data_IF_361235331512
#
_entry.id   IF_361235331512
#
_cell.length_a   1.000
_cell.length_b   1.000
_cell.length_c   1.000
_cell.angle_alpha   90.00
_cell.angle_beta   90.00
_cell.angle_gamma   90.00
#
_symmetry.space_group_name_H-M   'P 1'
#
loop_
_entity.id
_entity.type
_entity.pdbx_description
1 polymer ?
#
# COMPACT_ATOMS: atom_id res chain seq x y z
N UNK A 1 -11.74 10.75 -7.76
CA UNK A 1 -10.86 11.62 -6.84
C UNK A 1 -11.15 13.10 -7.27
N UNK A 2 -11.88 13.98 -7.10
CA UNK A 2 -11.73 15.18 -7.44
C UNK A 2 -9.67 15.29 -7.55
N UNK A 3 -9.64 15.80 -8.18
CA UNK A 3 -8.09 16.05 -8.55
C UNK A 3 -7.07 15.53 -8.76
N UNK A 4 -7.49 13.94 -9.05
CA UNK A 4 -6.39 12.66 -9.21
C UNK A 4 -6.27 13.04 -11.18
N UNK A 5 -5.71 12.79 -11.85
CA UNK A 5 -5.18 12.47 -13.13
C UNK A 5 -6.15 10.65 -13.46
N UNK A 6 -6.83 10.70 -14.32
CA UNK A 6 -6.93 9.39 -14.91
C UNK A 6 -6.29 8.81 -15.55
N UNK A 7 -4.94 8.55 -15.02
CA UNK A 7 -3.96 8.10 -15.79
C UNK A 7 -3.10 6.79 -15.95
N UNK A 8 -3.07 6.30 -17.03
CA UNK A 8 -2.31 4.99 -16.52
C UNK A 8 -0.96 5.16 -17.07
N UNK A 9 0.01 4.19 -16.16
CA UNK A 9 1.58 3.94 -16.73
C UNK A 9 1.68 3.51 -18.15
N UNK A 10 2.35 4.14 -18.38
CA UNK A 10 2.87 4.03 -20.19
C UNK A 10 3.65 2.95 -20.04
N UNK A 11 2.84 2.34 -21.55
CA UNK A 11 3.51 0.66 -21.47
C UNK A 11 5.35 0.50 -22.17
N UNK A 12 5.10 1.97 -22.59
CA UNK A 12 6.71 1.66 -22.99
C UNK A 12 7.74 2.58 -22.18
N UNK A 13 7.69 3.51 -21.57
CA UNK A 13 8.57 3.79 -19.88
C UNK A 13 8.51 2.56 -19.02
N UNK A 14 7.29 1.57 -18.83
CA UNK A 14 7.80 0.65 -17.96
C UNK A 14 8.17 -0.57 -18.54
N UNK A 15 8.89 -0.49 -19.45
CA UNK A 15 9.09 -1.70 -20.48
C UNK A 15 11.08 -1.44 -20.26
N UNK A 16 11.15 0.13 -20.52
CA UNK A 16 12.56 0.76 -20.04
C UNK A 16 12.72 0.77 -18.65
N UNK A 17 12.02 0.90 -17.88
CA UNK A 17 12.16 1.10 -16.33
C UNK A 17 12.40 -0.55 -16.11
N UNK A 18 12.06 -1.49 -16.56
CA UNK A 18 12.49 -3.03 -16.04
C UNK A 18 13.97 -3.00 -16.69
N UNK A 19 14.27 -2.99 -17.61
CA UNK A 19 14.93 -3.16 -18.51
C UNK A 19 16.45 -1.81 -17.73
N UNK A 20 16.26 -0.75 -17.46
CA UNK A 20 16.62 -0.42 -16.49
C UNK A 20 17.40 -0.59 -15.29
N UNK A 21 16.34 -1.79 -14.23
CA UNK A 21 16.74 -2.30 -13.33
C UNK A 21 17.49 -3.92 -13.58
N UNK A 22 18.34 -4.01 -13.82
CA UNK A 22 18.88 -5.57 -14.43
C UNK A 22 18.84 -6.28 -12.97
N UNK A 23 19.07 -6.20 -11.74
CA UNK A 23 19.15 -6.24 -10.49
C UNK A 23 18.06 -6.38 -9.69
N UNK A 24 16.79 -5.99 -10.26
CA UNK A 24 15.31 -6.39 -9.58
C UNK A 24 15.04 -7.75 -9.27
N UNK A 25 14.78 -7.60 -8.24
CA UNK A 25 14.16 -8.92 -7.62
C UNK A 25 12.98 -9.51 -6.62
N UNK A 26 12.47 -8.29 -6.87
CA UNK A 26 11.24 -8.31 -6.31
C UNK A 26 9.98 -7.00 -6.81
N UNK A 27 9.10 -7.30 -7.03
CA UNK A 27 8.44 -6.04 -7.67
C UNK A 27 6.34 -6.37 -7.02
N UNK A 28 5.85 -5.17 -6.63
CA UNK A 28 4.90 -5.65 -5.82
C UNK A 28 3.90 -4.45 -6.39
N UNK A 29 2.55 -5.08 -7.15
CA UNK A 29 2.08 -3.59 -7.31
C UNK A 29 0.99 -3.70 -6.36
N UNK A 30 0.27 -2.43 -6.25
CA UNK A 30 -0.20 -2.30 -4.87
C UNK A 30 -1.04 -1.14 -5.45
N UNK A 31 -2.84 -1.45 -5.34
CA UNK A 31 -3.29 -0.12 -5.83
C UNK A 31 -3.82 0.59 -4.70
N UNK A 32 -2.72 1.67 -4.19
CA UNK A 32 -2.75 2.50 -3.15
C UNK A 32 -3.42 3.78 -3.95
N UNK A 33 -3.71 4.12 -5.02
CA UNK A 33 -4.31 5.40 -5.76
C UNK A 33 -5.05 4.52 -6.89
N UNK A 34 -5.46 3.27 -7.20
CA UNK A 34 -6.21 3.22 -8.27
C UNK A 34 -6.71 1.11 -7.79
N UNK A 35 -6.75 0.49 -8.87
CA UNK A 35 -6.72 -0.48 -8.66
C UNK A 35 -5.84 -1.15 -10.12
N UNK A 36 -5.07 -1.96 -9.79
CA UNK A 36 -3.65 -2.36 -11.02
C UNK A 36 -4.56 -3.37 -11.87
N UNK A 37 -5.40 -4.42 -11.51
CA UNK A 37 -6.14 -4.99 -12.58
C UNK A 37 -7.27 -4.69 -13.81
N UNK A 38 -7.53 -3.08 -13.38
CA UNK A 38 -8.25 -2.23 -14.23
C UNK A 38 -7.43 -2.00 -15.71
N UNK A 39 -6.36 -1.85 -15.01
CA UNK A 39 -5.76 -1.40 -16.50
C UNK A 39 -5.93 -2.50 -17.80
N UNK A 40 -5.72 -2.08 -18.33
CA UNK A 40 -5.85 -2.68 -19.55
C UNK A 40 -4.45 -3.21 -20.04
N UNK A 41 -3.51 -2.30 -20.05
CA UNK A 41 -1.99 -3.31 -20.53
C UNK A 41 -1.28 -4.02 -19.32
N UNK A 42 -2.24 -3.97 -18.21
CA UNK A 42 -1.47 -4.54 -17.09
C UNK A 42 -1.05 -5.71 -17.06
N UNK A 43 -2.03 -6.64 -18.02
CA UNK A 43 -0.97 -8.50 -18.77
C UNK A 43 0.17 -8.37 -19.23
N UNK A 44 0.35 -7.16 -20.29
CA UNK A 44 1.24 -7.11 -21.31
C UNK A 44 2.61 -6.64 -20.35
N UNK A 45 2.02 -5.57 -19.32
CA UNK A 45 3.39 -5.30 -18.57
C UNK A 45 3.91 -6.03 -18.11
N UNK A 46 2.98 -7.08 -17.26
CA UNK A 46 3.40 -8.38 -16.26
C UNK A 46 4.21 -9.27 -17.31
N UNK A 47 3.64 -9.58 -18.29
CA UNK A 47 4.40 -10.49 -19.23
C UNK A 47 5.32 -10.16 -19.38
N UNK A 48 6.20 -9.04 -19.72
CA UNK A 48 7.20 -8.66 -20.36
C UNK A 48 8.25 -8.55 -18.84
N UNK A 49 7.47 -8.29 -17.45
CA UNK A 49 8.32 -8.26 -15.97
C UNK A 49 8.69 -9.87 -16.27
N UNK A 50 7.97 -11.04 -16.39
CA UNK A 50 7.89 -12.40 -16.60
C UNK A 50 9.41 -12.84 -17.38
N UNK A 51 9.41 -12.44 -18.95
CA UNK A 51 10.24 -12.76 -19.85
C UNK A 51 11.88 -11.96 -19.36
N UNK A 52 11.55 -10.83 -18.93
CA UNK A 52 12.83 -10.26 -18.80
C UNK A 52 13.62 -10.21 -17.29
N UNK A 53 12.89 -10.83 -16.73
CA UNK A 53 13.53 -10.64 -15.04
C UNK A 53 13.40 -12.24 -14.14
N UNK A 54 14.03 -12.16 -13.03
CA UNK A 54 13.76 -13.55 -11.91
C UNK A 54 12.75 -12.78 -10.85
N UNK A 55 12.51 -11.81 -10.76
CA UNK A 55 11.83 -11.02 -9.69
C UNK A 55 10.38 -11.84 -9.06
N UNK A 56 10.54 -11.82 -7.89
CA UNK A 56 9.36 -12.38 -7.26
C UNK A 56 8.15 -11.62 -7.06
N UNK A 57 7.27 -11.76 -7.90
CA UNK A 57 6.13 -10.95 -8.17
C UNK A 57 5.07 -11.26 -7.14
N UNK A 58 4.24 -9.97 -6.69
CA UNK A 58 3.01 -9.86 -5.92
C UNK A 58 2.29 -8.79 -6.06
N UNK A 59 1.07 -8.81 -6.41
CA UNK A 59 -0.27 -8.52 -6.72
C UNK A 59 -1.02 -8.30 -5.33
N UNK A 60 -1.75 -7.03 -5.08
CA UNK A 60 -2.53 -6.79 -3.80
C UNK A 60 -3.68 -6.45 -4.80
N UNK A 61 -5.20 -6.95 -4.77
CA UNK A 61 -6.38 -6.57 -5.41
C UNK A 61 -7.19 -6.60 -4.56
N UNK A 62 -8.52 -5.98 -4.91
CA UNK A 62 -9.58 -6.51 -4.34
C UNK A 62 -10.38 -7.47 -5.18
N UNK A 63 -10.20 -7.77 -6.24
CA UNK A 63 -10.44 -9.01 -6.89
C UNK A 63 -11.78 -8.51 -8.19
N UNK A 64 -12.35 -7.63 -7.50
CA UNK A 64 -13.69 -7.25 -7.98
C UNK A 64 -13.93 -7.08 -9.33
N UNK A 65 -12.99 -6.93 -10.50
CA UNK A 65 -12.90 -6.61 -12.01
C UNK A 65 -11.87 -7.85 -12.70
N UNK A 66 -12.53 -7.87 -14.37
CA UNK A 66 -11.85 -8.58 -14.87
C UNK A 66 -12.99 -10.13 -14.91
N UNK A 67 -13.07 -11.07 -15.95
CA UNK A 67 -13.66 -12.23 -15.83
C UNK A 67 -12.76 -13.60 -15.34
N UNK A 68 -12.83 -14.80 -15.08
CA UNK A 68 -12.63 -15.92 -14.95
C UNK A 68 -11.53 -16.17 -16.07
N UNK A 69 -11.62 -15.59 -16.96
CA UNK A 69 -10.64 -16.11 -18.21
C UNK A 69 -9.34 -15.82 -18.00
N UNK A 70 -9.42 -14.28 -17.97
CA UNK A 70 -8.26 -13.40 -17.63
C UNK A 70 -7.78 -13.68 -15.89
N UNK A 71 -8.44 -13.97 -14.67
CA UNK A 71 -7.48 -14.59 -13.84
C UNK A 71 -7.26 -15.96 -14.26
N UNK A 72 -7.07 -16.80 -14.95
CA UNK A 72 -7.14 -17.86 -15.53
C UNK A 72 -5.84 -17.67 -15.94
N UNK A 73 -5.57 -16.83 -16.82
CA UNK A 73 -4.30 -16.63 -17.82
C UNK A 73 -3.85 -15.49 -16.66
N UNK A 74 -3.79 -15.01 -15.69
CA UNK A 74 -2.97 -14.68 -14.82
C UNK A 74 -2.17 -15.38 -14.07
N UNK A 75 -3.08 -16.40 -13.64
CA UNK A 75 -3.28 -17.73 -12.29
C UNK A 75 -1.08 -18.35 -13.54
N UNK A 76 -1.92 -18.74 -14.62
CA UNK A 76 -0.97 -19.50 -15.39
C UNK A 76 0.75 -18.93 -15.82
N UNK A 77 0.39 -17.61 -15.68
CA UNK A 77 1.54 -15.94 -15.92
C UNK A 77 2.33 -16.01 -14.84
N UNK A 78 1.63 -16.21 -13.66
CA UNK A 78 2.43 -15.97 -11.81
C UNK A 78 2.87 -17.27 -11.84
N UNK A 79 2.15 -18.45 -12.11
CA UNK A 79 3.05 -19.46 -11.95
C UNK A 79 4.55 -19.64 -11.38
N UNK A 80 4.78 -20.48 -10.45
CA UNK A 80 6.27 -20.42 -9.87
C UNK A 80 7.12 -19.15 -9.60
N UNK A 81 6.32 -18.18 -10.26
CA UNK A 81 7.28 -17.17 -9.80
C UNK A 81 6.34 -15.75 -8.90
N UNK A 82 5.43 -16.36 -8.69
CA UNK A 82 4.58 -14.86 -7.73
C UNK A 82 3.18 -15.15 -7.16
N UNK A 83 2.65 -14.03 -6.55
CA UNK A 83 1.15 -14.59 -5.54
C UNK A 83 0.63 -13.25 -6.00
N UNK A 84 -1.23 -13.78 -5.55
CA UNK A 84 -2.14 -12.50 -5.49
C UNK A 84 -2.64 -12.64 -4.11
N UNK A 85 -2.44 -11.38 -3.57
CA UNK A 85 -2.93 -11.43 -1.98
C UNK A 85 -4.65 -10.60 -2.44
N UNK A 86 -5.85 -11.33 -2.30
CA UNK A 86 -6.95 -10.75 -2.71
C UNK A 86 -7.34 -10.68 -1.31
N UNK A 87 -7.04 -9.12 -1.47
CA UNK A 87 -8.15 -8.08 0.00
C UNK A 87 -9.77 -8.51 -0.32
N UNK A 88 -10.17 -9.40 0.62
CA UNK A 88 -11.74 -9.50 0.96
C UNK A 88 -11.97 -9.34 2.31
N UNK A 89 -13.22 -8.77 2.64
CA UNK A 89 -13.25 -8.32 3.97
C UNK A 89 -14.18 -8.38 4.45
N UNK A 90 -14.37 -9.84 4.46
CA UNK A 90 -16.06 -10.04 4.98
C UNK A 90 -15.99 -11.20 4.08
N UNK A 91 -17.58 -12.11 4.83
CA UNK A 91 -18.39 -12.83 3.86
C UNK A 91 -19.12 -12.44 2.87
N UNK A 92 -20.54 -13.09 2.43
CA UNK A 92 -21.47 -12.38 1.71
C UNK A 92 -22.53 -11.54 2.38
N UNK A 93 -22.45 -11.51 3.52
CA UNK A 93 -23.38 -10.34 3.94
C UNK A 93 -22.22 -9.11 4.51
N UNK A 94 -21.50 -9.00 4.45
CA UNK A 94 -20.18 -7.93 5.10
C UNK A 94 -19.52 -7.55 4.89
N UNK A 95 -18.82 -8.48 3.55
CA UNK A 95 -17.47 -7.69 2.69
C UNK A 95 -18.23 -6.32 1.99
N UNK A 96 -19.66 -6.06 1.55
CA UNK A 96 -19.84 -4.93 1.06
C UNK A 96 -19.61 -3.55 1.69
N UNK A 97 -20.04 -3.86 3.61
CA UNK A 97 -19.99 -2.59 4.01
C UNK A 97 -18.20 -2.16 4.29
N UNK A 98 -17.56 -2.43 3.69
CA UNK A 98 -16.24 -1.96 3.99
C UNK A 98 -15.87 -1.96 2.45
N UNK A 99 -15.50 -3.05 1.18
CA UNK A 99 -15.26 -3.12 -0.23
C UNK A 99 -17.13 -2.87 -1.17
N UNK A 100 -16.64 -1.73 -0.94
CA UNK A 100 -18.12 -0.59 -1.30
C UNK A 100 -18.16 -1.29 -3.01
N UNK A 101 -19.24 -1.67 -3.01
CA UNK A 101 -19.36 -1.94 -5.07
C UNK A 101 -18.87 -3.31 -5.39
N UNK A 102 -17.66 -3.60 -4.76
CA UNK A 102 -17.12 -5.49 -4.59
C UNK A 102 -18.59 -6.72 -4.57
N UNK A 103 -18.44 -6.84 -5.88
CA UNK A 103 -19.16 -7.92 -5.93
C UNK A 103 -18.72 -9.16 -5.27
N UNK A 104 -18.45 -9.59 -4.12
CA UNK A 104 -18.21 -10.97 -3.15
C UNK A 104 -17.85 -12.33 -3.99
N UNK A 105 -19.61 -12.76 -4.51
CA UNK A 105 -19.26 -13.86 -5.21
C UNK A 105 -18.56 -13.72 -6.46
N UNK A 106 -18.54 -12.77 -7.17
CA UNK A 106 -17.72 -12.13 -8.18
C UNK A 106 -15.89 -12.72 -7.77
N UNK A 107 -15.69 -12.07 -6.83
CA UNK A 107 -14.46 -12.13 -6.09
C UNK A 107 -14.07 -13.50 -5.56
N UNK A 108 -15.02 -14.37 -5.38
CA UNK A 108 -14.51 -15.67 -5.17
C UNK A 108 -14.38 -16.54 -6.47
N UNK A 109 -15.53 -16.15 -7.24
CA UNK A 109 -15.24 -17.23 -8.53
C UNK A 109 -13.64 -16.58 -9.06
N UNK A 110 -13.48 -15.22 -8.51
CA UNK A 110 -12.04 -14.99 -9.89
C UNK A 110 -10.79 -15.39 -9.23
N UNK A 111 -10.90 -15.50 -7.73
CA UNK A 111 -10.06 -16.33 -6.50
C UNK A 111 -9.59 -18.10 -7.23
N UNK A 112 -10.55 -17.99 -7.42
CA UNK A 112 -10.67 -19.76 -7.61
C UNK A 112 -10.48 -19.90 -8.89
N UNK A 113 -10.47 -19.61 -10.17
CA UNK A 113 -9.82 -19.46 -11.41
C UNK A 113 -8.60 -19.19 -11.32
N UNK A 114 -8.06 -18.28 -10.62
CA UNK A 114 -6.54 -17.96 -10.05
C UNK A 114 -6.24 -19.15 -9.74
N UNK A 115 -6.44 -19.74 -8.58
CA UNK A 115 -5.80 -21.29 -7.79
C UNK A 115 -6.08 -21.96 -8.85
N UNK A 116 -7.10 -22.26 -9.53
CA UNK A 116 -7.75 -23.47 -10.27
C UNK A 116 -6.39 -23.96 -11.30
N UNK A 117 -5.75 -22.30 -11.84
CA UNK A 117 -4.83 -22.54 -12.96
C UNK A 117 -3.35 -22.78 -12.29
N UNK A 118 -3.24 -22.82 -10.62
CA UNK A 118 -1.73 -23.11 -10.36
C UNK A 118 -1.59 -21.97 -9.94
N UNK A 119 -1.39 -21.04 -9.52
CA UNK A 119 -1.78 -19.56 -8.95
C UNK A 119 -1.63 -19.87 -7.51
N UNK A 120 -1.17 -19.16 -6.96
CA UNK A 120 -0.48 -19.08 -5.64
C UNK A 120 -1.60 -17.52 -4.76
N UNK A 121 -2.29 -18.00 -4.25
CA UNK A 121 -3.14 -16.88 -3.25
C UNK A 121 -3.08 -16.91 -1.85
N UNK A 122 -2.90 -15.57 -1.53
CA UNK A 122 -3.33 -14.96 -0.18
C UNK A 122 -4.94 -14.57 0.00
N UNK A 123 -5.52 -14.80 1.09
CA UNK A 123 -6.68 -14.29 1.63
C UNK A 123 -6.19 -13.05 2.46
N UNK A 124 -5.65 -11.77 2.28
CA UNK A 124 -6.35 -10.58 3.38
C UNK A 124 -7.65 -10.02 3.48
N UNK A 125 -7.78 -10.46 5.10
CA UNK A 125 -8.83 -10.01 5.69
C UNK A 125 -8.46 -9.04 6.48
N UNK A 126 -9.08 -7.54 6.58
CA UNK A 126 -8.82 -7.01 7.27
C UNK A 126 -10.23 -6.82 7.97
N UNK A 127 -10.10 -6.53 9.56
CA UNK A 127 -10.97 -7.09 10.54
C UNK A 127 -11.39 -5.48 11.45
N UNK A 128 -12.87 -5.71 11.44
CA UNK A 128 -13.85 -4.52 11.68
C UNK A 128 -15.04 -4.95 12.77
N UNK A 129 -15.75 -4.37 13.71
CA UNK A 129 -16.73 -5.01 14.83
C UNK A 129 -17.94 -5.50 13.31
N UNK A 130 -18.07 -5.04 12.68
CA UNK A 130 -18.89 -6.17 11.34
C UNK A 130 -18.57 -7.31 10.80
N UNK A 131 -17.36 -7.50 10.66
CA UNK A 131 -16.70 -9.02 10.22
C UNK A 131 -15.91 -9.40 11.53
N UNK A 132 -15.86 -9.31 12.44
CA UNK A 132 -14.54 -9.79 13.30
C UNK A 132 -15.35 -11.02 13.80
N UNK A 133 -16.30 -11.40 13.91
CA UNK A 133 -17.19 -13.19 13.70
C UNK A 133 -17.06 -14.04 13.15
N UNK A 134 -16.72 -13.81 11.76
CA UNK A 134 -16.66 -14.20 10.55
C UNK A 134 -15.41 -14.88 10.30
N UNK A 135 -14.24 -14.72 10.75
CA UNK A 135 -12.84 -14.74 10.90
C UNK A 135 -12.89 -16.17 10.79
N UNK A 136 -13.22 -17.37 11.43
CA UNK A 136 -13.31 -18.69 11.40
C UNK A 136 -13.30 -19.05 10.38
N UNK A 137 -14.94 -18.77 9.71
CA UNK A 137 -15.43 -19.17 9.03
C UNK A 137 -14.81 -18.92 7.33
N UNK A 138 -14.37 -17.44 7.48
CA UNK A 138 -13.31 -16.86 6.54
C UNK A 138 -12.53 -18.01 6.24
N UNK A 139 -11.56 -18.05 7.63
CA UNK A 139 -10.57 -19.00 7.14
C UNK A 139 -10.68 -20.79 6.74
N UNK A 140 -11.75 -21.18 7.21
CA UNK A 140 -12.07 -22.35 6.92
C UNK A 140 -12.46 -22.23 4.90
N UNK A 141 -13.53 -21.54 4.97
CA UNK A 141 -13.38 -21.15 3.21
C UNK A 141 -12.31 -21.18 2.28
N UNK A 142 -11.25 -20.51 2.69
CA UNK A 142 -10.45 -20.34 1.67
C UNK A 142 -9.42 -21.52 2.22
N UNK A 143 -9.35 -22.62 3.06
CA UNK A 143 -8.63 -23.80 3.24
C UNK A 143 -9.15 -24.87 2.06
N UNK A 144 -10.68 -24.46 2.14
CA UNK A 144 -11.22 -24.95 1.22
C UNK A 144 -11.44 -24.85 -0.42
N UNK A 145 -10.95 -23.48 -0.58
CA UNK A 145 -10.63 -23.09 -1.64
C UNK A 145 -9.41 -23.36 -2.63
N UNK A 146 -8.54 -23.55 -1.38
CA UNK A 146 -6.98 -24.27 -2.18
C UNK A 146 -6.70 -22.57 -1.89
N UNK A 147 -7.04 -21.56 -0.84
CA UNK A 147 -5.54 -20.83 -0.96
C UNK A 147 -4.53 -21.00 0.28
N UNK A 148 -2.88 -20.76 -0.31
CA UNK A 148 -2.14 -21.07 0.54
C UNK A 148 -1.75 -20.29 1.62
N UNK A 149 -2.68 -19.22 1.65
CA UNK A 149 -2.19 -18.24 3.18
C UNK A 149 -3.54 -17.53 3.85
N UNK A 150 -3.45 -17.37 4.58
CA UNK A 150 -4.41 -16.19 4.93
C UNK A 150 -4.12 -15.24 6.37
N UNK A 151 -4.59 -13.88 5.88
CA UNK A 151 -3.87 -12.95 6.74
C UNK A 151 -4.98 -12.32 7.30
N UNK A 152 -4.83 -12.15 8.55
CA UNK A 152 -5.54 -11.23 9.66
C UNK A 152 -4.82 -9.91 9.64
N UNK A 153 -5.74 -9.03 9.42
CA UNK A 153 -4.91 -7.84 9.30
C UNK A 153 -5.68 -7.21 10.39
N UNK A 154 -5.24 -6.20 11.21
CA UNK A 154 -5.85 -5.04 12.19
C UNK A 154 -5.80 -3.84 11.91
N UNK A 155 -6.73 -3.25 12.14
CA UNK A 155 -6.81 -1.55 11.71
C UNK A 155 -6.05 -0.96 12.94
N UNK A 156 -5.47 0.11 12.52
CA UNK A 156 -5.57 1.39 13.03
C UNK A 156 -6.02 2.59 12.87
N UNK A 157 -7.59 2.35 11.75
CA UNK A 157 -8.27 3.39 11.26
C UNK A 157 -8.82 4.08 12.41
N UNK A 158 -9.41 3.46 13.54
CA UNK A 158 -9.80 4.03 14.63
C UNK A 158 -9.19 4.51 15.90
N UNK A 159 -8.21 4.76 15.57
CA UNK A 159 -6.75 5.69 16.15
C UNK A 159 -7.38 7.02 16.55
N UNK A 160 -7.53 7.70 17.07
CA UNK A 160 -7.89 8.88 17.45
C UNK A 160 -6.88 9.89 17.16
N UNK A 161 -6.37 10.36 15.97
CA UNK A 161 -5.30 11.14 15.70
C UNK A 161 -6.36 13.13 16.03
N UNK A 162 -6.40 13.59 16.87
CA UNK A 162 -6.53 14.94 17.10
C UNK A 162 -6.22 15.73 15.55
N UNK A 163 -5.15 15.55 15.27
CA UNK A 163 -5.21 16.38 13.57
C UNK A 163 -5.80 16.00 12.48
N UNK A 164 -6.50 14.50 12.40
CA UNK A 164 -7.16 14.43 11.93
C UNK A 164 -8.87 14.18 12.36
N UNK A 165 -9.16 14.50 13.61
CA UNK A 165 -10.83 14.16 14.06
C UNK A 165 -11.14 15.26 14.84
N UNK A 166 -11.13 16.21 14.91
CA UNK A 166 -12.57 17.00 14.36
C UNK A 166 -13.79 16.62 13.91
N UNK A 167 -14.11 14.93 13.52
CA UNK A 167 -14.57 14.20 13.01
C UNK A 167 -14.19 12.82 13.50
N UNK A 168 -15.66 12.17 14.24
CA UNK A 168 -15.68 10.89 14.42
C UNK A 168 -15.42 9.73 13.20
N UNK A 169 -14.49 8.82 13.21
CA UNK A 169 -13.85 7.99 12.73
C UNK A 169 -15.33 6.79 11.98
N UNK A 170 -15.77 7.82 11.14
CA UNK A 170 -16.77 7.01 10.51
C UNK A 170 -16.18 6.70 8.83
N UNK A 171 -16.58 5.78 8.48
CA UNK A 171 -16.22 4.64 7.21
C UNK A 171 -16.48 5.76 6.35
N UNK A 172 -17.03 7.06 6.34
CA UNK A 172 -17.17 8.34 5.51
C UNK A 172 -15.90 8.88 5.24
N UNK A 173 -15.04 9.02 6.64
CA UNK A 173 -13.81 9.70 6.62
C UNK A 173 -12.39 8.68 5.51
N UNK A 174 -12.61 7.66 5.75
CA UNK A 174 -11.62 6.49 5.11
C UNK A 174 -12.19 6.30 4.00
N UNK A 175 -13.11 5.68 3.64
CA UNK A 175 -13.57 6.07 1.98
C UNK A 175 -13.55 6.95 1.54
N UNK A 176 -12.66 7.70 1.65
CA UNK A 176 -12.98 9.40 1.34
C UNK A 176 -12.50 9.41 -0.28
N UNK A 177 -12.44 8.27 -1.32
CA UNK A 177 -12.00 8.89 -2.32
C UNK A 177 -13.19 9.33 -3.68
N UNK A 178 -14.39 8.66 -3.33
CA UNK A 178 -15.60 8.82 -3.96
C UNK A 178 -16.51 8.92 -3.82
N UNK A 179 -17.21 7.69 -2.62
CA UNK A 179 -18.24 7.72 -2.51
C UNK A 179 -18.63 7.60 -0.34
N UNK A 180 -19.61 8.05 0.18
CA UNK A 180 -20.14 8.01 0.90
C UNK A 180 -20.25 6.73 1.35
N UNK A 181 -19.57 5.51 2.71
CA UNK A 181 -19.85 4.61 2.62
C UNK A 181 -21.59 4.78 3.32
N UNK A 182 -22.08 4.04 2.77
CA UNK A 182 -23.71 4.09 3.72
C UNK A 182 -23.56 3.46 5.14
N UNK A 183 -22.64 2.52 5.36
CA UNK A 183 -22.06 2.23 6.76
C UNK A 183 -21.95 2.73 7.94
N UNK A 184 -21.37 2.72 8.55
CA UNK A 184 -20.32 3.60 9.69
C UNK A 184 -19.52 2.03 10.15
N UNK A 185 -18.32 2.33 10.24
CA UNK A 185 -17.07 0.89 10.87
C UNK A 185 -16.93 0.81 11.92
N UNK A 186 -17.16 -0.29 13.08
CA UNK A 186 -17.25 0.30 13.94
C UNK A 186 -15.67 -0.68 14.54
N UNK A 187 -14.67 -0.60 15.79
CA UNK A 187 -13.63 -1.38 16.26
C UNK A 187 -14.48 -2.29 16.65
N UNK A 188 -13.37 -3.63 16.67
CA UNK A 188 -13.80 -5.04 16.60
C UNK A 188 -13.72 -4.87 18.04
N UNK A 189 -14.58 -5.90 19.30
CA UNK A 189 -14.93 -5.72 20.45
C UNK A 189 -13.89 -6.38 21.03
N UNK A 190 -13.41 -8.00 19.71
CA UNK A 190 -12.51 -8.39 20.78
C UNK A 190 -10.89 -7.53 20.21
N UNK A 191 -10.51 -7.61 21.55
CA UNK A 191 -9.19 -6.65 22.01
C UNK A 191 -7.99 -7.05 21.50
N UNK A 192 -7.94 -8.50 21.14
CA UNK A 192 -6.86 -8.86 20.44
C UNK A 192 -6.98 -9.10 18.85
N UNK A 193 -8.02 -8.28 18.20
CA UNK A 193 -8.27 -7.96 16.86
C UNK A 193 -7.83 -6.59 16.90
N UNK A 194 -7.34 -5.92 17.56
CA UNK A 194 -7.70 -4.07 17.78
C UNK A 194 -6.13 -4.15 17.01
N UNK A 195 -6.02 -3.22 16.39
CA UNK A 195 -4.51 -2.88 16.02
C UNK A 195 -3.71 -1.89 17.51
N UNK A 196 -2.33 -2.15 17.39
CA UNK A 196 -1.46 -1.55 18.47
C UNK A 196 -1.02 -0.09 19.22
N UNK A 197 -1.98 0.67 17.76
CA UNK A 197 -1.76 1.87 17.68
C UNK A 197 -2.82 2.91 18.39
N UNK A 198 -4.44 2.51 18.94
CA UNK A 198 -4.65 2.68 19.92
C UNK A 198 -4.02 4.05 20.77
N UNK A 199 -3.40 3.54 21.20
CA UNK A 199 -2.40 4.74 22.48
C UNK A 199 -1.54 5.49 21.39
N UNK A 200 -0.53 5.29 20.77
CA UNK A 200 0.40 6.03 20.32
C UNK A 200 0.24 7.39 20.10
N UNK A 201 -1.09 7.58 19.58
CA UNK A 201 -1.17 9.31 19.28
C UNK A 201 -1.39 10.10 20.73
N UNK A 202 -1.24 9.58 21.76
CA UNK A 202 -1.69 10.12 22.87
C UNK A 202 -0.07 9.81 23.14
N UNK A 203 0.89 8.74 23.62
CA UNK A 203 2.14 9.18 24.18
C UNK A 203 2.81 10.10 23.09
N UNK A 204 2.80 10.35 22.20
CA UNK A 204 3.12 11.44 21.15
C UNK A 204 2.72 12.60 21.53
N UNK A 205 1.75 12.79 22.15
CA UNK A 205 1.10 13.96 22.61
C UNK A 205 1.77 14.27 24.19
N UNK A 206 1.87 13.23 24.75
CA UNK A 206 2.04 13.20 26.41
C UNK A 206 4.01 13.69 26.53
N UNK A 207 4.04 12.87 25.25
CA UNK A 207 5.93 12.99 25.24
C UNK A 207 6.65 14.17 24.62
N UNK A 208 5.79 14.78 23.81
CA UNK A 208 6.31 15.45 22.45
C UNK A 208 5.28 16.71 22.22
N UNK A 209 4.30 16.70 22.65
CA UNK A 209 3.26 17.87 22.72
C UNK A 209 2.45 17.57 21.36
N UNK A 210 2.91 17.27 20.44
CA UNK A 210 2.90 17.30 18.64
C UNK A 210 3.52 16.18 17.68
N UNK A 211 2.90 16.03 16.51
CA UNK A 211 3.88 15.58 15.88
C UNK A 211 5.19 16.44 15.01
N UNK A 212 4.85 17.49 14.54
CA UNK A 212 6.23 18.32 14.81
C UNK A 212 7.54 17.95 15.44
N UNK A 213 7.03 18.12 16.77
CA UNK A 213 8.44 18.31 17.67
C UNK A 213 8.70 16.18 17.89
N UNK A 214 7.99 15.08 17.36
CA UNK A 214 7.91 13.85 17.75
C UNK A 214 8.40 13.61 16.04
N UNK A 215 8.22 14.51 15.03
CA UNK A 215 9.01 13.96 14.02
C UNK A 215 10.63 14.55 13.93
N UNK A 216 10.61 15.71 14.05
CA UNK A 216 11.62 16.38 14.46
C UNK A 216 12.88 16.14 15.11
N UNK A 217 12.39 14.80 16.29
CA UNK A 217 13.03 14.38 17.45
C UNK A 217 13.96 12.72 17.21
N UNK A 218 12.75 12.49 16.43
CA UNK A 218 13.22 10.87 16.34
C UNK A 218 13.84 10.60 15.81
N UNK A 219 14.99 9.71 15.76
CA UNK A 219 15.79 8.93 14.79
C UNK A 219 14.45 8.06 13.76
N UNK A 220 15.54 7.83 12.78
CA UNK A 220 14.50 7.54 11.57
C UNK A 220 15.44 5.71 11.19
N UNK A 221 14.60 4.84 11.05
CA UNK A 221 14.91 3.63 10.64
C UNK A 221 14.30 3.13 9.89
N UNK A 222 14.85 3.63 8.60
CA UNK A 222 14.21 3.26 6.71
C UNK A 222 14.06 1.86 6.87
N UNK A 223 12.89 1.38 6.61
CA UNK A 223 12.41 0.14 5.94
C UNK A 223 12.91 -0.45 4.84
N UNK A 224 12.79 0.51 4.01
CA UNK A 224 12.88 0.25 2.75
C UNK A 224 14.32 0.22 1.61
N UNK A 225 14.95 1.82 2.47
CA UNK A 225 15.90 2.32 1.63
C UNK A 225 17.26 1.02 1.99
N UNK A 226 16.92 -0.16 3.14
CA UNK A 226 18.56 -1.03 3.24
C UNK A 226 18.37 -2.29 2.37
N UNK A 227 16.69 -2.48 1.98
CA UNK A 227 16.62 -3.22 0.46
C UNK A 227 16.76 -2.67 -0.56
N UNK A 228 17.15 -1.76 -0.80
CA UNK A 228 17.07 -1.09 -2.32
C UNK A 228 15.83 -0.78 -2.66
N UNK A 229 14.37 -0.54 -1.91
CA UNK A 229 13.21 -0.25 -2.57
C UNK A 229 13.06 1.05 -2.93
N UNK A 230 12.55 0.98 -4.34
CA UNK A 230 11.46 2.29 -4.43
C UNK A 230 10.33 2.39 -4.90
N UNK A 231 9.83 3.39 -4.62
CA UNK A 231 8.22 3.15 -5.59
C UNK A 231 8.22 4.06 -6.62
N UNK A 232 7.45 3.61 -7.67
CA UNK A 232 7.12 4.07 -8.93
C UNK A 232 5.66 4.32 -8.98
N UNK A 233 5.13 5.73 -9.15
CA UNK A 233 3.96 6.44 -9.56
C UNK A 233 3.37 5.99 -10.93
N UNK A 234 1.87 5.89 -10.72
CA UNK A 234 1.34 6.21 -12.12
C UNK A 234 1.85 7.37 -13.11
N UNK A 235 2.43 8.27 -12.82
CA UNK A 235 3.27 9.42 -13.21
C UNK A 235 4.39 9.55 -14.08
N UNK A 236 4.86 8.30 -13.76
CA UNK A 236 6.43 7.78 -13.88
C UNK A 236 7.46 8.34 -13.11
N UNK A 237 6.79 8.71 -11.62
CA UNK A 237 7.47 9.64 -11.10
C UNK A 237 8.39 8.50 -10.10
N UNK A 238 9.59 7.99 -9.71
CA UNK A 238 10.51 7.54 -8.67
C UNK A 238 10.36 8.64 -7.97
N UNK A 239 10.15 7.54 -6.33
CA UNK A 239 10.00 8.02 -5.00
C UNK A 239 10.99 7.00 -4.28
N UNK A 240 11.15 7.47 -3.32
CA UNK A 240 12.13 6.71 -1.86
C UNK A 240 11.15 5.70 -1.40
N UNK A 241 9.59 5.61 -1.03
CA UNK A 241 8.72 5.05 -0.67
C UNK A 241 7.42 5.26 -1.41
N UNK A 242 6.12 4.38 -1.01
CA UNK A 242 5.03 5.33 -0.77
C UNK A 242 4.58 6.19 -0.20
N UNK A 243 5.15 6.52 1.06
CA UNK A 243 4.98 7.15 1.83
C UNK A 243 5.16 8.66 1.78
N UNK A 244 6.16 8.45 1.06
CA UNK A 244 6.61 9.91 0.83
C UNK A 244 6.26 10.33 -0.83
N UNK A 245 5.56 9.69 -1.58
CA UNK A 245 4.95 9.77 -2.67
C UNK A 245 3.61 10.31 -2.58
N UNK A 246 3.09 9.96 -0.87
CA UNK A 246 1.69 9.88 -0.51
C UNK A 246 1.25 11.53 -0.69
N UNK A 247 2.29 12.28 -0.30
CA UNK A 247 2.00 13.93 -0.29
C UNK A 247 2.05 14.45 -1.48
N UNK A 248 2.69 14.19 -2.31
CA UNK A 248 2.50 14.44 -3.84
C UNK A 248 1.47 13.78 -4.29
N UNK A 249 0.27 12.98 -4.14
CA UNK A 249 -0.73 12.35 -4.64
C UNK A 249 -1.78 12.24 -4.18
N UNK A 250 -1.91 13.77 -3.15
CA UNK A 250 -3.27 13.90 -3.01
C UNK A 250 -3.88 14.02 -1.45
N UNK A 251 -2.99 12.54 -0.88
CA UNK A 251 -3.78 11.87 0.10
C UNK A 251 -2.54 12.32 1.52
N UNK A 252 -1.69 13.06 1.34
CA UNK A 252 -0.81 13.69 2.62
C UNK A 252 -2.17 15.30 2.78
N UNK A 253 -1.47 15.29 4.17
CA UNK A 253 -2.19 16.35 5.15
C UNK A 253 -1.15 17.59 4.09
N UNK A 254 -1.40 18.67 4.96
CA UNK A 254 -1.10 20.14 4.14
C UNK A 254 0.43 19.95 4.30
N UNK A 255 1.02 19.23 5.46
CA UNK A 255 2.48 19.62 5.73
C UNK A 255 3.19 18.59 4.82
N UNK A 256 2.72 17.38 4.13
CA UNK A 256 3.55 16.26 2.93
C UNK A 256 3.41 17.42 1.72
N UNK A 257 2.29 17.64 1.82
CA UNK A 257 2.43 18.67 0.08
C UNK A 257 3.41 20.00 0.35
N UNK A 258 3.28 20.31 1.02
CA UNK A 258 4.05 21.34 1.61
C UNK A 258 5.53 21.03 1.44
N UNK A 259 5.78 19.67 1.64
CA UNK A 259 7.20 19.04 2.00
C UNK A 259 7.54 19.10 0.17
N UNK A 260 6.50 17.94 -0.13
CA UNK A 260 6.99 17.75 -1.77
C UNK A 260 7.08 18.54 -2.68
N UNK A 261 5.91 19.80 -2.53
CA UNK A 261 6.27 21.10 -3.16
C UNK A 261 7.37 21.80 -2.88
N UNK A 262 8.59 21.85 -1.78
CA UNK A 262 9.92 22.46 -1.21
C UNK A 262 10.94 21.87 -2.07
N UNK A 263 10.65 20.01 -2.12
CA UNK A 263 11.68 19.43 -2.82
C UNK A 263 11.43 19.57 -4.60
N UNK A 264 10.28 19.62 -4.78
CA UNK A 264 10.27 20.17 -6.35
C UNK A 264 10.81 21.49 -6.48
N UNK A 265 11.22 22.78 -5.44
CA UNK A 265 11.62 23.37 -5.63
C UNK A 265 12.94 23.45 -5.78
N UNK A 266 13.78 22.92 -5.30
CA UNK A 266 15.29 22.95 -4.71
C UNK A 266 15.34 22.07 -5.93
N UNK A 267 14.58 20.78 -5.94
CA UNK A 267 15.35 19.79 -7.35
C UNK A 267 14.91 20.08 -8.81
N UNK A 268 13.87 20.77 -8.71
CA UNK A 268 13.28 20.56 -10.16
C UNK A 268 12.03 19.85 -10.22
N UNK A 269 10.66 20.13 -10.88
CA UNK A 269 9.68 19.43 -10.53
C UNK A 269 9.60 18.17 -11.27
N UNK A 270 10.66 18.20 -12.45
CA UNK A 270 11.09 16.52 -13.49
C UNK A 270 11.96 15.67 -12.75
N UNK A 271 12.94 16.08 -11.42
CA UNK A 271 14.29 15.82 -10.72
C UNK A 271 13.83 14.22 -10.50
N UNK A 272 12.73 13.56 -10.77
CA UNK A 272 12.82 12.53 -10.04
C UNK A 272 11.54 12.12 -11.36
N UNK A 273 11.43 12.18 -12.77
CA UNK A 273 10.85 11.71 -13.59
C UNK A 273 11.37 10.81 -14.48
N UNK A 274 11.03 9.50 -15.03
CA UNK A 274 11.21 8.56 -15.98
C UNK A 274 11.00 9.26 -17.04
N UNK A 275 9.94 10.21 -17.06
CA UNK A 275 9.58 10.93 -18.92
C UNK A 275 10.59 11.65 -19.11
N UNK A 276 11.88 12.08 -17.87
CA UNK A 276 12.90 13.21 -18.98
C UNK A 276 14.38 12.46 -18.06
N UNK A 277 14.41 11.26 -17.65
CA UNK A 277 15.58 10.94 -16.98
C UNK A 277 15.77 9.25 -17.11
N UNK A 278 16.59 8.53 -17.15
CA UNK A 278 16.47 7.05 -16.77
C UNK A 278 16.57 6.65 -15.70
N UNK A 279 16.42 5.15 -15.06
CA UNK A 279 16.32 5.19 -13.54
C UNK A 279 17.68 5.40 -13.00
N UNK A 280 18.73 4.80 -13.80
CA UNK A 280 19.91 5.34 -13.45
C UNK A 280 20.26 7.38 -13.13
N UNK A 281 19.52 7.96 -13.70
CA UNK A 281 20.11 9.26 -13.77
C UNK A 281 19.27 9.47 -12.09
N UNK A 282 17.79 9.57 -12.06
CA UNK A 282 17.04 9.55 -10.77
C UNK A 282 17.80 9.44 -9.45
N UNK A 283 18.33 7.85 -9.97
CA UNK A 283 18.52 7.33 -8.53
C UNK A 283 20.20 7.76 -8.16
N UNK A 284 20.56 8.14 -9.50
CA UNK A 284 22.47 8.99 -8.95
C UNK A 284 22.34 10.77 -8.84
N UNK A 285 20.89 11.04 -8.74
CA UNK A 285 20.73 12.58 -8.29
C UNK A 285 20.84 12.38 -6.94
N UNK A 286 21.18 13.93 -6.82
CA UNK A 286 21.75 14.39 -4.95
C UNK A 286 20.78 13.89 -4.24
N UNK A 287 19.31 14.17 -4.51
CA UNK A 287 18.39 13.91 -3.82
C UNK A 287 18.26 12.34 -3.20
N UNK A 288 18.24 11.79 -4.04
CA UNK A 288 18.33 9.75 -3.92
C UNK A 288 19.23 9.51 -3.48
N UNK A 289 21.12 9.87 -3.80
CA UNK A 289 21.99 9.11 -3.50
C UNK A 289 22.62 9.79 -2.04
N UNK A 290 22.19 10.60 -1.18
CA UNK A 290 22.50 11.41 -0.36
C UNK A 290 21.48 12.40 0.52
N UNK A 291 21.08 13.46 -0.15
CA UNK A 291 20.54 14.42 0.87
C UNK A 291 19.02 13.23 1.46
N UNK A 292 18.24 12.64 0.92
CA UNK A 292 17.40 11.95 1.64
C UNK A 292 17.89 11.43 2.64
N UNK A 293 18.92 10.82 3.04
CA UNK A 293 19.02 10.25 4.05
C UNK A 293 19.50 11.20 5.33
N UNK A 294 20.56 12.07 4.76
CA UNK A 294 20.90 13.24 5.29
C UNK A 294 20.03 13.99 5.61
N UNK A 295 18.66 14.08 5.34
CA UNK A 295 17.50 14.73 5.93
C UNK A 295 17.05 14.68 7.48
N UNK A 296 17.59 13.58 7.24
CA UNK A 296 17.21 11.96 8.55
C UNK A 296 17.13 13.17 10.00
N UNK A 297 19.00 13.64 9.83
CA UNK A 297 19.51 14.43 10.90
C UNK A 297 19.02 15.94 11.37
N UNK A 298 18.37 16.53 10.05
CA UNK A 298 17.65 17.53 9.90
C UNK A 298 16.33 17.98 11.05
N UNK A 299 15.49 18.75 10.88
CA UNK A 299 13.97 19.04 11.34
C UNK A 299 13.24 19.01 9.79
N UNK A 300 11.60 19.29 9.87
CA UNK A 300 10.90 19.20 8.79
C UNK A 300 11.12 20.91 7.97
N UNK A 301 12.06 21.92 8.81
CA UNK A 301 11.96 23.06 8.38
C UNK A 301 13.25 23.43 8.09
N UNK A 302 14.02 22.53 7.91
CA UNK A 302 15.69 22.24 7.16
C UNK A 302 15.39 22.48 5.79
N UNK A 303 16.21 23.06 5.04
CA UNK A 303 16.48 23.02 3.12
C UNK A 303 16.21 22.38 2.65
N UNK A 304 16.65 21.17 3.11
CA UNK A 304 15.87 19.53 2.65
C UNK A 304 15.30 18.76 4.01
N UNK A 305 13.86 19.11 3.50
CA UNK A 305 13.24 18.82 4.80
C UNK A 305 13.12 17.05 5.80
N UNK A 306 13.45 17.08 6.66
CA UNK A 306 12.99 15.62 7.21
C UNK A 306 11.36 15.42 6.93
N UNK A 307 11.05 14.26 5.91
CA UNK A 307 10.21 14.55 5.80
C UNK A 307 9.10 13.66 7.15
N UNK A 308 8.06 14.68 6.92
CA UNK A 308 6.90 13.78 8.23
C UNK A 308 6.72 12.51 7.91
N UNK A 309 6.41 11.63 6.72
CA UNK A 309 6.48 10.43 5.95
C UNK A 309 7.27 9.72 6.92
N UNK A 310 8.95 10.09 6.73
CA UNK A 310 9.13 9.05 7.55
C UNK A 310 9.38 9.65 8.85
N UNK A 311 9.26 10.16 9.85
CA UNK A 311 9.24 10.05 11.38
C UNK A 311 8.09 9.44 11.75
N UNK A 312 6.73 9.36 11.28
CA UNK A 312 5.76 8.92 11.45
C UNK A 312 5.85 7.45 10.83
N UNK A 313 6.31 6.65 9.95
CA UNK A 313 6.47 5.96 9.52
C UNK A 313 7.38 4.69 10.19
N UNK A 314 9.09 5.67 9.99
CA UNK A 314 9.93 5.08 10.29
C UNK A 314 10.52 5.86 11.52
N UNK A 315 9.72 6.39 12.08
CA UNK A 315 10.98 6.65 13.60
C UNK A 315 10.99 5.61 14.30
N UNK A 316 11.60 5.58 15.46
CA UNK A 316 12.43 4.85 16.14
C UNK A 316 11.58 4.68 17.44
N UNK A 317 10.87 6.02 18.04
CA UNK A 317 10.48 6.06 19.23
C UNK A 317 9.26 5.41 19.33
N UNK A 318 8.36 5.24 18.10
CA UNK A 318 7.60 4.69 18.24
C UNK A 318 6.34 4.57 16.83
N UNK A 319 6.74 3.37 16.39
CA UNK A 319 6.56 2.38 15.27
C UNK A 319 5.05 2.20 15.01
N UNK A 320 4.99 4.05 14.38
CA UNK A 320 3.18 3.50 13.65
C UNK A 320 3.06 2.97 12.56
N UNK A 321 4.12 2.63 11.98
CA UNK A 321 4.17 1.68 10.94
C UNK A 321 3.98 -0.30 11.19
N UNK A 322 4.47 -0.31 12.84
CA UNK A 322 3.91 -1.61 12.77
C UNK A 322 2.25 -1.39 13.25
N UNK A 323 1.88 -0.06 13.83
CA UNK A 323 0.32 -0.18 13.17
C UNK A 323 -0.22 0.12 12.51
N UNK A 324 0.32 0.02 11.42
CA UNK A 324 -0.53 0.17 9.70
C UNK A 324 -0.19 -1.12 8.67
N UNK A 325 0.74 -1.95 9.22
CA UNK A 325 0.63 -2.77 8.21
C UNK A 325 1.27 -4.23 8.86
N UNK A 326 1.76 -3.95 10.29
CA UNK A 326 2.61 -5.48 10.64
C UNK A 326 1.31 -6.31 11.74
N UNK A 327 0.30 -5.54 11.81
CA UNK A 327 -0.28 -6.36 12.89
C UNK A 327 -0.95 -7.06 11.96
N UNK A 328 -0.37 -8.36 11.91
CA UNK A 328 -1.13 -9.53 10.82
C UNK A 328 -0.77 -10.62 11.16
N UNK A 329 -1.47 -11.55 11.47
CA UNK A 329 -1.42 -13.60 11.64
C UNK A 329 -1.34 -13.64 10.20
N UNK A 330 -0.58 -14.66 9.55
CA UNK A 330 -0.63 -15.05 8.85
C UNK A 330 -0.54 -16.63 8.64
N UNK A 331 -1.55 -17.16 8.62
CA UNK A 331 -1.64 -18.61 9.05
C UNK A 331 -1.52 -19.07 7.47
N UNK A 332 -0.82 -20.12 7.29
CA UNK A 332 -0.07 -21.11 6.02
C UNK A 332 -1.83 -22.19 6.36
N UNK A 333 -2.14 -21.92 5.17
CA UNK A 333 -3.65 -23.09 5.22
C UNK A 333 -3.34 -24.21 4.31
N UNK A 334 -1.70 -24.36 3.47
CA UNK A 334 -1.50 -25.88 2.93
C UNK A 334 -0.36 -25.77 2.62
N UNK A 335 0.29 -26.71 2.96
CA UNK A 335 1.51 -27.31 3.32
C UNK A 335 2.02 -27.54 1.61
N UNK A 336 2.78 -26.57 0.92
CA UNK A 336 3.32 -26.84 -0.27
C UNK A 336 4.50 -28.21 -0.09
#
# INVERSE_FOLDING_TARGET
MPGLAMQELDVHHYKEFILGAPNLNFIMWCGNYGEVIVSPTFINCLQHVVENTSAKLVIATNSSARDKSWWKELGLLLKGRGKVNFSIDGLEETNHMYRVNANFEKCMENAQAFIDAGGIARWDYLVFGHNEHQVDQAIERARKMGFRDFAIKLTNRFVNDEQYTNKKSSAENQNVVTRKSKYTLEMPRDESLIGSGKNQNQLIMEKFGNWKNYVDQTPISCKWKPNGQIFLDFENRVWPCTWTASGYLHYGDNTQKKQANQLFDLYGRNFNSLNEHSLAEVLAHDYFAKDFCKSWEGTQDSKVPKLFACGRTCGTDYNFSSAHGTNRRILELQNV
#
